data_IF_371863146888
#
_entry.id   IF_371863146888
#
_cell.length_a   1.000
_cell.length_b   1.000
_cell.length_c   1.000
_cell.angle_alpha   90.00
_cell.angle_beta   90.00
_cell.angle_gamma   90.00
#
_symmetry.space_group_name_H-M   'P 1'
#
loop_
_entity.id
_entity.type
_entity.pdbx_description
1 polymer ?
#
# COMPACT_ATOMS: atom_id res chain seq x y z
N UNK A 1 12.37 2.86 25.08
CA UNK A 1 11.05 2.51 25.48
C UNK A 1 10.17 4.09 25.86
N UNK A 2 8.85 3.93 26.44
CA UNK A 2 8.81 5.51 25.99
C UNK A 2 7.79 5.49 27.32
N UNK A 3 6.91 6.06 28.70
CA UNK A 3 6.41 6.34 29.22
C UNK A 3 4.96 7.64 28.94
N UNK A 4 4.21 6.84 29.03
CA UNK A 4 2.77 7.30 28.46
C UNK A 4 2.66 8.20 29.65
N UNK A 5 3.03 8.47 31.07
CA UNK A 5 2.40 9.06 31.79
C UNK A 5 3.65 9.26 33.06
N UNK A 6 5.25 10.28 32.04
CA UNK A 6 6.12 10.57 33.01
C UNK A 6 6.12 11.11 34.55
N UNK A 7 4.76 11.87 34.35
CA UNK A 7 4.20 12.73 35.71
C UNK A 7 4.61 11.64 36.56
N UNK A 8 3.85 10.69 36.84
CA UNK A 8 3.31 9.72 37.59
C UNK A 8 4.84 9.17 38.73
N UNK A 9 6.25 9.52 37.53
CA UNK A 9 7.44 9.26 38.58
C UNK A 9 7.74 10.28 39.39
N UNK A 10 6.94 11.60 39.36
CA UNK A 10 7.18 12.61 40.54
C UNK A 10 6.51 12.06 41.74
N UNK A 11 5.60 10.82 41.66
CA UNK A 11 5.33 10.46 43.31
C UNK A 11 6.15 9.29 43.50
N UNK A 12 7.73 9.15 42.94
CA UNK A 12 8.59 8.82 44.15
C UNK A 12 9.46 8.98 44.52
N UNK A 13 9.26 10.52 44.36
CA UNK A 13 9.85 11.55 45.31
C UNK A 13 9.05 11.44 47.14
N UNK A 14 7.67 11.15 46.96
CA UNK A 14 6.56 10.72 48.09
C UNK A 14 7.21 9.47 48.84
N UNK A 15 8.04 8.46 48.42
CA UNK A 15 8.38 6.99 48.81
C UNK A 15 9.86 7.52 50.46
N UNK A 16 10.56 8.15 50.35
CA UNK A 16 11.33 9.04 51.00
C UNK A 16 10.37 9.53 52.69
N UNK A 17 9.40 10.16 51.85
CA UNK A 17 8.72 10.72 53.41
C UNK A 17 7.68 9.68 53.50
N UNK A 18 7.22 9.00 52.95
CA UNK A 18 6.32 7.72 53.81
C UNK A 18 7.07 7.01 53.91
N UNK A 19 8.57 6.41 53.58
CA UNK A 19 9.34 5.63 54.91
C UNK A 19 9.56 5.64 55.94
N UNK A 20 10.66 7.03 55.97
CA UNK A 20 10.54 8.28 57.44
C UNK A 20 9.36 7.98 58.23
N UNK A 21 8.29 7.93 57.75
CA UNK A 21 6.82 8.07 58.73
C UNK A 21 6.25 6.44 59.26
N UNK A 22 6.95 5.71 58.10
CA UNK A 22 6.63 4.43 58.40
C UNK A 22 7.45 3.72 59.64
N UNK A 23 8.75 4.13 59.52
CA UNK A 23 10.03 3.74 60.22
C UNK A 23 10.04 3.95 61.58
N UNK A 24 9.65 5.42 61.59
CA UNK A 24 9.22 6.65 62.82
C UNK A 24 7.91 6.01 63.58
N UNK A 25 7.41 5.80 62.92
CA UNK A 25 5.65 5.85 63.65
C UNK A 25 5.66 4.56 64.45
N UNK A 26 7.01 5.24 65.92
CA UNK A 26 6.81 4.48 67.18
C UNK A 26 5.68 4.54 68.25
N UNK A 27 4.54 4.51 67.78
CA UNK A 27 3.56 4.81 68.53
C UNK A 27 2.95 3.18 69.37
N UNK A 28 3.25 2.44 69.88
CA UNK A 28 2.68 1.18 70.51
C UNK A 28 2.25 1.94 71.64
N UNK A 29 0.93 0.96 71.99
CA UNK A 29 0.43 1.21 73.51
C UNK A 29 1.31 0.68 74.23
N UNK A 30 1.17 1.45 75.41
CA UNK A 30 1.97 1.02 76.47
C UNK A 30 1.37 0.21 77.73
N UNK A 31 1.73 -0.65 77.55
CA UNK A 31 1.03 -1.55 78.83
C UNK A 31 2.08 -1.31 79.69
N UNK A 32 1.35 -0.73 81.09
CA UNK A 32 2.31 -0.19 82.68
C UNK A 32 2.42 -1.67 83.13
N UNK A 33 3.98 -2.30 83.36
CA UNK A 33 4.06 -3.38 83.69
C UNK A 33 4.72 -2.83 85.05
N UNK A 34 4.82 -3.43 86.21
CA UNK A 34 5.00 -2.96 87.76
C UNK A 34 6.58 -3.27 87.90
N UNK A 35 7.56 -4.69 87.13
CA UNK A 35 8.71 -4.73 86.63
C UNK A 35 9.29 -5.01 85.49
N UNK A 36 10.40 -4.39 84.76
CA UNK A 36 11.00 -4.70 83.67
C UNK A 36 12.27 -5.67 83.69
N UNK A 37 12.75 -5.74 84.75
CA UNK A 37 13.93 -6.11 85.26
C UNK A 37 14.25 -7.64 84.26
N UNK A 38 13.31 -8.72 84.30
CA UNK A 38 13.39 -9.88 84.03
C UNK A 38 13.08 -9.72 82.36
N UNK A 39 12.52 -8.65 82.31
CA UNK A 39 12.25 -8.89 80.37
C UNK A 39 13.52 -7.90 79.43
N UNK A 40 14.23 -7.15 80.08
CA UNK A 40 15.69 -6.93 80.21
C UNK A 40 17.01 -7.90 79.44
N UNK A 41 16.84 -9.08 80.01
CA UNK A 41 17.74 -10.15 79.81
C UNK A 41 17.05 -11.22 78.82
N UNK A 42 15.92 -11.09 78.19
CA UNK A 42 15.52 -11.90 77.02
C UNK A 42 16.23 -11.46 75.78
N UNK A 43 16.89 -12.76 75.05
CA UNK A 43 17.53 -12.29 73.38
C UNK A 43 16.56 -11.69 72.75
N UNK A 44 16.92 -10.42 72.53
CA UNK A 44 15.64 -10.20 70.99
C UNK A 44 15.15 -10.96 69.88
N UNK A 45 14.38 -11.51 69.25
CA UNK A 45 13.65 -12.51 68.53
C UNK A 45 14.17 -11.74 67.44
N UNK A 46 14.44 -13.27 66.16
CA UNK A 46 14.99 -12.39 65.34
C UNK A 46 13.45 -12.51 64.28
N UNK A 47 12.36 -12.91 64.92
CA UNK A 47 10.96 -12.39 64.40
C UNK A 47 11.10 -10.62 64.27
N UNK A 48 11.40 -10.11 65.46
CA UNK A 48 11.47 -8.62 65.93
C UNK A 48 12.60 -8.09 65.04
N UNK A 49 13.80 -8.18 64.86
CA UNK A 49 14.67 -7.87 63.61
C UNK A 49 14.38 -7.74 62.33
N UNK A 50 14.02 -8.85 62.21
CA UNK A 50 13.04 -8.78 60.49
C UNK A 50 12.10 -7.90 59.69
N UNK A 51 11.49 -7.36 61.43
CA UNK A 51 9.95 -6.50 61.10
C UNK A 51 10.04 -5.53 60.18
N UNK A 52 11.26 -4.56 60.22
CA UNK A 52 11.10 -3.88 59.23
C UNK A 52 11.18 -3.97 57.67
N UNK A 53 12.03 -5.28 57.70
CA UNK A 53 11.49 -5.69 56.01
C UNK A 53 10.46 -5.69 55.33
N UNK A 54 9.13 -5.39 56.58
CA UNK A 54 7.84 -5.57 55.69
C UNK A 54 7.44 -4.20 55.47
N UNK A 55 7.88 -2.92 56.15
CA UNK A 55 7.91 -1.92 55.60
C UNK A 55 8.73 -1.44 54.48
N UNK A 56 9.96 -2.36 54.86
CA UNK A 56 10.84 -1.98 53.16
C UNK A 56 10.21 -2.84 52.16
N UNK A 57 9.15 -4.23 52.00
CA UNK A 57 8.74 -4.56 51.15
C UNK A 57 7.20 -3.87 50.83
N UNK A 58 6.91 -2.85 51.41
CA UNK A 58 5.54 -2.38 51.26
C UNK A 58 6.10 -0.90 50.63
N UNK A 59 7.15 -0.45 51.09
CA UNK A 59 7.82 0.73 49.91
C UNK A 59 7.66 0.33 48.35
N UNK A 60 8.83 -1.00 48.51
CA UNK A 60 8.98 -1.83 47.02
C UNK A 60 7.79 -1.59 46.47
N UNK A 61 6.47 -2.48 46.84
CA UNK A 61 5.56 -2.32 46.64
C UNK A 61 4.68 -1.49 45.49
N UNK A 62 4.69 -0.31 46.44
CA UNK A 62 4.44 1.18 45.91
C UNK A 62 5.45 1.83 44.94
N UNK A 63 6.70 1.42 45.24
CA UNK A 63 7.49 2.12 43.91
C UNK A 63 7.05 1.20 42.63
N UNK A 64 7.18 -0.06 42.70
CA UNK A 64 6.70 -0.88 41.51
C UNK A 64 5.01 -0.37 41.30
N UNK A 65 4.27 0.04 41.82
CA UNK A 65 3.22 0.04 41.57
C UNK A 65 3.36 1.70 40.90
N UNK A 66 4.07 2.76 41.15
CA UNK A 66 3.85 3.91 40.48
C UNK A 66 4.79 3.41 39.20
N UNK A 67 5.78 2.76 39.14
CA UNK A 67 6.27 2.33 37.79
C UNK A 67 5.15 1.74 36.78
N UNK A 68 4.13 0.94 37.54
CA UNK A 68 3.38 0.47 36.92
C UNK A 68 2.45 1.69 36.33
N UNK A 69 2.02 2.41 37.00
CA UNK A 69 1.00 3.56 36.53
C UNK A 69 1.49 4.61 35.60
N UNK A 70 3.33 4.67 35.39
CA UNK A 70 3.78 5.40 34.45
C UNK A 70 3.57 4.67 33.22
N UNK A 71 2.90 3.59 33.25
CA UNK A 71 2.82 3.29 31.83
C UNK A 71 3.83 2.47 30.93
N UNK A 72 5.19 2.05 31.06
CA UNK A 72 6.28 2.23 30.07
C UNK A 72 5.60 1.00 28.78
N UNK A 73 5.64 1.79 27.83
CA UNK A 73 5.10 1.07 26.76
C UNK A 73 6.46 1.11 25.57
N UNK A 74 6.50 0.36 24.65
CA UNK A 74 7.25 -0.16 23.38
C UNK A 74 6.37 -0.17 22.31
N UNK A 75 6.79 1.02 21.74
CA UNK A 75 6.15 1.21 20.03
C UNK A 75 6.56 0.44 18.98
N UNK A 76 5.80 -0.83 18.59
CA UNK A 76 5.88 -1.55 17.21
C UNK A 76 5.60 -0.17 15.94
N UNK A 77 6.14 0.07 15.45
CA UNK A 77 5.84 1.09 14.18
C UNK A 77 5.42 0.02 13.19
N UNK A 78 3.95 -0.17 13.27
CA UNK A 78 3.46 -0.92 12.44
C UNK A 78 3.35 0.23 11.08
N UNK A 79 4.06 -0.20 10.24
CA UNK A 79 3.98 0.66 8.84
C UNK A 79 2.47 0.04 8.02
N UNK A 80 1.77 0.63 8.13
CA UNK A 80 0.26 0.48 7.35
C UNK A 80 0.86 1.23 6.07
N UNK A 81 1.67 0.76 5.34
CA UNK A 81 1.63 1.29 3.49
C UNK A 81 0.64 0.97 3.32
N UNK A 82 -0.37 2.39 3.03
CA UNK A 82 -1.41 2.82 2.46
C UNK A 82 -0.55 2.83 1.00
N UNK A 83 -0.50 2.58 0.24
CA UNK A 83 -0.40 2.17 -0.98
C UNK A 83 -1.48 2.98 -1.76
N UNK A 84 -1.66 4.27 -2.03
CA UNK A 84 -2.27 4.74 -3.09
C UNK A 84 -1.93 4.82 -4.57
N UNK A 85 -2.52 4.07 -5.34
CA UNK A 85 -2.07 3.81 -6.52
C UNK A 85 -3.28 3.91 -7.43
N UNK A 86 -2.57 4.21 -9.03
CA UNK A 86 -3.52 4.41 -9.83
C UNK A 86 -3.50 3.09 -10.82
N UNK A 87 -5.15 2.58 -11.21
CA UNK A 87 -5.22 1.41 -12.33
C UNK A 87 -4.87 1.68 -13.55
N UNK A 88 -4.24 1.30 -14.33
CA UNK A 88 -4.00 1.62 -15.87
C UNK A 88 -3.91 0.69 -16.68
N UNK A 89 -4.92 0.59 -17.59
CA UNK A 89 -5.32 -0.51 -18.62
C UNK A 89 -4.63 -0.24 -20.34
N UNK A 90 -3.27 -0.98 -20.30
CA UNK A 90 -2.85 -0.10 -21.69
C UNK A 90 -3.76 -0.87 -22.53
N UNK A 91 -4.36 -0.40 -23.86
CA UNK A 91 -5.04 -1.03 -24.79
C UNK A 91 -4.27 -0.91 -26.28
N UNK A 92 -3.32 -1.61 -26.64
CA UNK A 92 -2.35 -1.98 -27.70
C UNK A 92 -3.04 -3.04 -29.22
N UNK A 93 -2.84 -1.88 -29.59
CA UNK A 93 -3.45 -2.17 -31.02
C UNK A 93 -2.39 -3.25 -31.84
N UNK A 94 -2.78 -4.46 -32.53
CA UNK A 94 -1.75 -5.20 -33.17
C UNK A 94 -2.16 -6.05 -34.37
N UNK A 95 -3.34 -4.67 -34.96
CA UNK A 95 -3.59 -4.93 -36.37
C UNK A 95 -2.34 -4.62 -37.28
N UNK A 96 -2.86 -5.26 -39.01
CA UNK A 96 -1.70 -5.35 -39.70
C UNK A 96 -0.77 -4.24 -40.31
N UNK A 97 -1.94 -3.12 -39.90
CA UNK A 97 -1.35 -1.58 -40.09
C UNK A 97 -0.07 -1.16 -39.31
N UNK A 98 -0.12 -1.97 -38.11
CA UNK A 98 1.04 -1.75 -37.13
C UNK A 98 2.27 -1.94 -37.71
N UNK A 99 2.32 -2.23 -38.88
CA UNK A 99 3.82 -2.92 -39.48
C UNK A 99 4.47 -1.86 -40.30
N UNK A 100 3.47 -0.44 -40.11
CA UNK A 100 3.79 0.42 -41.18
C UNK A 100 5.34 1.17 -39.84
N UNK A 101 6.10 1.68 -40.57
CA UNK A 101 7.72 2.19 -40.46
C UNK A 101 7.27 3.68 -39.57
N UNK A 102 7.84 3.44 -38.42
CA UNK A 102 8.28 4.62 -37.51
C UNK A 102 9.51 5.24 -37.11
N UNK A 103 10.05 6.64 -37.33
CA UNK A 103 11.07 6.80 -36.65
C UNK A 103 11.78 6.60 -35.20
N UNK A 104 12.31 6.03 -34.98
CA UNK A 104 12.59 5.96 -33.13
C UNK A 104 14.35 5.76 -33.20
N UNK A 105 14.57 7.33 -32.77
CA UNK A 105 15.98 7.88 -32.90
C UNK A 105 16.90 7.69 -34.05
N UNK A 106 16.52 8.04 -34.84
CA UNK A 106 16.43 7.74 -35.84
C UNK A 106 16.67 5.99 -36.39
N UNK A 107 16.77 5.15 -36.09
CA UNK A 107 16.45 3.82 -36.58
C UNK A 107 14.80 3.69 -37.00
N UNK A 108 14.17 2.79 -38.48
CA UNK A 108 12.80 2.67 -38.64
C UNK A 108 12.66 1.58 -38.24
N UNK A 109 11.76 1.50 -36.92
CA UNK A 109 11.01 -0.06 -36.52
C UNK A 109 9.65 0.13 -37.01
N UNK A 110 8.70 -1.36 -36.88
CA UNK A 110 7.27 -1.02 -37.13
C UNK A 110 6.79 -0.08 -35.73
N UNK A 111 5.16 0.28 -35.89
CA UNK A 111 4.65 1.09 -34.89
C UNK A 111 4.35 0.49 -34.03
N UNK A 112 4.49 -1.08 -33.87
CA UNK A 112 3.85 -1.79 -32.95
C UNK A 112 5.50 -1.92 -31.88
N UNK A 113 6.28 -2.01 -32.42
CA UNK A 113 7.55 -1.94 -31.87
C UNK A 113 8.18 -0.88 -31.44
N UNK A 114 7.72 0.51 -31.76
CA UNK A 114 8.10 1.78 -30.95
C UNK A 114 6.93 1.80 -29.84
N UNK A 115 5.93 1.32 -30.41
CA UNK A 115 4.67 1.67 -28.52
C UNK A 115 5.44 0.37 -27.54
N UNK A 116 5.77 -0.89 -27.94
CA UNK A 116 6.09 -1.36 -27.11
C UNK A 116 7.81 -1.14 -26.50
N UNK A 117 8.47 -0.09 -27.14
CA UNK A 117 9.68 0.20 -26.17
C UNK A 117 8.81 1.24 -25.47
N UNK A 118 8.24 2.65 -25.91
CA UNK A 118 7.89 3.56 -25.41
C UNK A 118 7.20 3.37 -23.82
N UNK A 119 5.80 2.16 -24.10
CA UNK A 119 5.53 1.57 -23.04
C UNK A 119 6.42 0.97 -22.00
N UNK A 120 7.06 -0.03 -22.35
CA UNK A 120 8.43 -0.37 -21.21
C UNK A 120 9.33 0.43 -20.76
N UNK A 121 9.33 2.08 -21.27
CA UNK A 121 10.10 3.55 -20.87
C UNK A 121 8.83 3.38 -19.86
N UNK A 122 8.08 3.91 -20.14
CA UNK A 122 6.69 4.20 -19.26
C UNK A 122 6.77 3.45 -17.99
N UNK A 123 6.80 2.49 -18.16
CA UNK A 123 6.05 1.19 -16.82
C UNK A 123 7.41 1.26 -15.83
N UNK A 124 8.90 0.92 -16.50
CA UNK A 124 9.91 1.05 -15.59
C UNK A 124 10.20 1.88 -15.39
N UNK A 125 10.31 2.93 -16.19
CA UNK A 125 11.40 4.38 -16.03
C UNK A 125 11.81 4.23 -16.83
N UNK A 126 12.58 5.70 -17.20
CA UNK A 126 14.06 5.88 -17.86
C UNK A 126 14.62 6.77 -17.00
N UNK A 127 16.07 6.76 -16.83
CA UNK A 127 16.80 7.18 -16.39
C UNK A 127 16.77 9.02 -16.42
N UNK A 128 16.20 9.33 -17.25
CA UNK A 128 16.31 10.68 -17.45
C UNK A 128 14.40 11.82 -17.58
N UNK A 129 13.28 10.98 -17.70
CA UNK A 129 12.35 11.92 -17.80
C UNK A 129 11.24 10.81 -16.75
N UNK A 130 11.12 9.57 -17.49
CA UNK A 130 10.30 9.17 -16.31
C UNK A 130 10.54 8.04 -15.13
N UNK A 131 9.83 8.32 -14.04
CA UNK A 131 10.56 7.76 -12.76
C UNK A 131 9.80 6.14 -12.43
N UNK A 132 9.16 5.71 -13.46
CA UNK A 132 8.44 4.84 -13.42
C UNK A 132 7.08 4.55 -12.72
N UNK A 133 6.44 3.48 -12.68
CA UNK A 133 4.87 3.62 -12.09
C UNK A 133 5.23 2.06 -10.90
N UNK A 134 6.04 2.35 -10.35
CA UNK A 134 6.26 1.02 -9.18
C UNK A 134 5.12 0.86 -8.37
N UNK A 135 4.14 2.03 -8.37
CA UNK A 135 3.33 1.26 -7.31
C UNK A 135 1.87 1.71 -7.50
N UNK A 136 1.61 1.71 -9.33
CA UNK A 136 0.39 1.34 -10.26
C UNK A 136 0.11 0.33 -10.28
N UNK A 137 -1.23 -0.30 -10.45
CA UNK A 137 -1.61 -1.61 -11.26
C UNK A 137 -1.42 -0.91 -12.49
N UNK A 138 -0.95 -1.92 -13.47
CA UNK A 138 -0.70 -1.69 -14.99
C UNK A 138 -0.97 -3.00 -15.27
N UNK A 139 -2.18 -3.26 -16.28
CA UNK A 139 -2.34 -4.30 -17.29
C UNK A 139 -2.31 -4.23 -18.69
N UNK A 140 -2.59 -5.34 -19.98
CA UNK A 140 -2.44 -5.23 -21.27
C UNK A 140 -3.53 -5.94 -21.84
N UNK A 141 -3.88 -5.60 -22.57
CA UNK A 141 -5.43 -5.84 -23.29
C UNK A 141 -4.65 -5.68 -24.93
N UNK A 142 -4.63 -6.73 -25.72
CA UNK A 142 -3.86 -6.29 -27.03
C UNK A 142 -5.40 -6.76 -28.00
N UNK A 143 -5.56 -5.99 -29.30
CA UNK A 143 -6.47 -6.00 -30.10
C UNK A 143 -6.38 -6.02 -31.39
N UNK A 144 -6.72 -6.31 -32.39
CA UNK A 144 -6.87 -7.05 -33.54
C UNK A 144 -8.26 -6.99 -34.23
N UNK A 145 -8.67 -7.63 -34.54
CA UNK A 145 -10.06 -8.80 -34.93
C UNK A 145 -11.16 -8.73 -33.67
N UNK A 146 -10.57 -9.40 -32.73
CA UNK A 146 -10.80 -9.43 -31.60
C UNK A 146 -10.04 -8.93 -29.79
N UNK A 147 -10.18 -8.71 -29.18
CA UNK A 147 -9.65 -8.10 -27.97
C UNK A 147 -9.44 -8.91 -27.16
N UNK A 148 -8.23 -9.29 -26.68
CA UNK A 148 -7.83 -9.78 -25.78
C UNK A 148 -6.98 -9.99 -24.32
N UNK A 149 -7.15 -10.29 -23.38
CA UNK A 149 -6.24 -9.43 -22.42
C UNK A 149 -4.96 -10.19 -22.06
N UNK A 150 -4.15 -9.80 -22.45
CA UNK A 150 -2.32 -10.32 -22.44
C UNK A 150 -2.20 -10.29 -21.27
N UNK A 151 -2.30 -9.52 -20.15
CA UNK A 151 -2.19 -9.47 -19.15
C UNK A 151 -2.33 -8.97 -17.95
N UNK A 152 -3.32 -9.24 -16.89
CA UNK A 152 -4.42 -8.96 -15.94
C UNK A 152 -3.56 -7.59 -15.28
N UNK A 153 -4.04 -6.56 -14.61
CA UNK A 153 -4.03 -5.47 -13.34
C UNK A 153 -3.00 -6.51 -12.41
N UNK A 154 -1.32 -6.07 -12.61
CA UNK A 154 -0.53 -6.56 -11.69
C UNK A 154 0.48 -5.17 -11.29
N UNK A 155 0.94 -5.45 -10.18
CA UNK A 155 1.59 -4.77 -9.98
C UNK A 155 3.74 -5.14 -9.60
N UNK A 156 3.43 -6.12 -10.51
CA UNK A 156 5.28 -6.81 -11.15
C UNK A 156 5.52 -6.36 -12.12
N UNK A 157 5.56 -5.16 -12.75
CA UNK A 157 5.72 -4.96 -13.99
C UNK A 157 6.78 -5.35 -14.93
N UNK A 158 7.88 -6.24 -14.41
CA UNK A 158 8.34 -7.25 -15.18
C UNK A 158 7.91 -8.55 -15.70
N UNK A 159 7.09 -9.17 -15.28
CA UNK A 159 6.17 -9.62 -15.88
C UNK A 159 5.38 -9.11 -16.70
N UNK A 160 4.70 -7.95 -16.83
CA UNK A 160 4.12 -6.71 -17.49
C UNK A 160 5.04 -6.46 -18.74
N UNK A 161 6.45 -6.35 -19.03
CA UNK A 161 7.00 -6.19 -19.93
C UNK A 161 7.58 -7.16 -20.46
N UNK A 162 7.59 -8.50 -19.89
CA UNK A 162 7.51 -9.89 -20.80
C UNK A 162 6.65 -10.12 -21.32
N UNK A 163 5.27 -10.07 -21.07
CA UNK A 163 4.39 -10.01 -21.77
C UNK A 163 4.11 -8.83 -23.19
N UNK A 164 4.79 -7.86 -23.27
CA UNK A 164 4.17 -6.66 -24.03
C UNK A 164 5.65 -7.08 -24.99
N UNK A 165 6.68 -7.33 -24.68
CA UNK A 165 7.51 -7.96 -25.52
C UNK A 165 7.26 -9.13 -26.46
N UNK A 166 6.57 -10.00 -25.99
CA UNK A 166 6.56 -11.22 -26.27
C UNK A 166 4.99 -10.91 -27.82
N UNK A 167 4.34 -9.47 -27.15
CA UNK A 167 3.42 -8.90 -28.43
C UNK A 167 3.44 -9.03 -30.07
N UNK A 168 2.59 -10.02 -30.75
CA UNK A 168 3.07 -9.95 -32.14
C UNK A 168 2.23 -9.36 -33.19
N UNK A 169 2.45 -8.65 -34.28
CA UNK A 169 1.19 -8.15 -35.38
C UNK A 169 0.63 -9.47 -35.59
N UNK A 170 -0.72 -9.29 -35.82
CA UNK A 170 -1.32 -10.57 -35.98
C UNK A 170 -0.58 -11.05 -37.96
N UNK A 171 -0.83 -12.38 -38.21
CA UNK A 171 -0.30 -12.59 -39.14
C UNK A 171 -1.27 -13.44 -40.24
N UNK A 172 -2.38 -13.96 -39.57
CA UNK A 172 -3.73 -14.59 -40.10
C UNK A 172 -4.23 -13.30 -40.74
N UNK A 173 -4.49 -13.52 -41.97
CA UNK A 173 -5.85 -12.57 -42.74
C UNK A 173 -7.15 -12.73 -41.80
N UNK A 174 -7.71 -13.83 -41.33
CA UNK A 174 -8.79 -14.15 -40.61
C UNK A 174 -8.95 -13.34 -39.40
N UNK A 175 -7.61 -13.18 -38.73
CA UNK A 175 -8.14 -12.58 -37.51
C UNK A 175 -7.40 -10.80 -37.86
N UNK A 176 -6.83 -10.29 -38.52
CA UNK A 176 -6.61 -9.15 -39.21
C UNK A 176 -7.94 -7.99 -38.69
N UNK A 177 -7.85 -6.83 -38.61
CA UNK A 177 -9.16 -5.77 -38.34
C UNK A 177 -8.69 -5.14 -36.64
N UNK A 178 -9.38 -4.25 -36.72
CA UNK A 178 -9.33 -3.11 -35.55
C UNK A 178 -10.61 -3.13 -34.89
N UNK A 179 -10.82 -3.76 -33.56
CA UNK A 179 -12.12 -3.49 -32.79
C UNK A 179 -11.86 -2.80 -31.53
N UNK A 180 -12.20 -1.55 -31.64
CA UNK A 180 -11.52 -0.96 -30.72
C UNK A 180 -12.81 -0.89 -29.76
N UNK A 181 -14.08 -0.51 -30.28
CA UNK A 181 -15.23 -0.84 -29.16
C UNK A 181 -14.93 -1.93 -27.96
N UNK A 182 -15.02 -3.08 -28.84
CA UNK A 182 -14.41 -4.51 -27.46
C UNK A 182 -13.47 -4.65 -26.86
N UNK A 183 -12.21 -3.99 -27.71
CA UNK A 183 -11.21 -3.27 -26.91
C UNK A 183 -11.09 -2.87 -25.14
N UNK A 184 -11.80 -1.29 -25.73
CA UNK A 184 -12.34 -0.37 -24.71
C UNK A 184 -13.24 -1.49 -23.67
N UNK A 185 -13.98 -2.18 -24.17
CA UNK A 185 -14.82 -2.60 -23.32
C UNK A 185 -14.34 -3.49 -21.89
N UNK A 186 -13.62 -4.49 -23.01
CA UNK A 186 -13.05 -5.15 -22.33
C UNK A 186 -11.88 -4.67 -21.08
N UNK A 187 -11.11 -3.49 -21.62
CA UNK A 187 -10.26 -3.06 -20.62
C UNK A 187 -10.84 -2.46 -19.62
N UNK A 188 -12.27 -1.38 -20.31
CA UNK A 188 -12.89 -0.85 -18.77
C UNK A 188 -13.64 -1.77 -17.92
N UNK A 189 -14.21 -3.24 -18.32
CA UNK A 189 -14.61 -3.85 -17.69
C UNK A 189 -13.31 -4.66 -16.66
N UNK A 190 -12.18 -4.81 -16.89
CA UNK A 190 -10.82 -5.03 -16.46
C UNK A 190 -10.53 -3.97 -15.28
N UNK A 191 -10.72 -3.07 -15.24
CA UNK A 191 -10.06 -1.82 -14.08
C UNK A 191 -11.33 -1.51 -13.47
N UNK A 192 -12.65 -1.92 -14.13
CA UNK A 192 -13.79 -2.37 -12.98
C UNK A 192 -13.88 -3.74 -11.92
N UNK A 193 -13.51 -4.85 -12.56
CA UNK A 193 -13.46 -5.94 -11.92
C UNK A 193 -12.29 -5.92 -10.98
N UNK A 194 -11.15 -5.26 -11.19
CA UNK A 194 -9.89 -5.05 -10.18
C UNK A 194 -10.56 -4.16 -8.95
N UNK A 195 -11.23 -3.23 -9.46
CA UNK A 195 -11.20 -2.42 -7.58
C UNK A 195 -12.60 -2.63 -7.50
N UNK A 196 -13.20 -3.76 -7.73
CA UNK A 196 -14.41 -4.22 -6.84
C UNK A 196 -13.61 -5.54 -6.39
N UNK A 197 -12.75 -5.99 -6.95
CA UNK A 197 -11.99 -7.26 -6.37
C UNK A 197 -10.90 -6.92 -4.77
N UNK A 198 -10.55 -5.74 -4.98
CA UNK A 198 -9.84 -4.80 -4.10
C UNK A 198 -10.58 -4.57 -2.69
N UNK A 199 -12.14 -4.11 -3.59
CA UNK A 199 -13.18 -3.35 -2.33
C UNK A 199 -13.18 -4.57 -1.62
N UNK A 200 -13.39 -5.80 -2.19
CA UNK A 200 -14.45 -7.00 -1.30
C UNK A 200 -12.96 -7.48 -0.59
N UNK A 201 -11.89 -7.32 -0.75
CA UNK A 201 -10.81 -8.21 0.21
C UNK A 201 -10.65 -6.73 1.12
N UNK A 202 -10.95 -5.72 1.08
CA UNK A 202 -10.59 -4.72 2.13
C UNK A 202 -11.45 -5.25 3.15
N UNK A 203 -12.93 -4.96 2.53
CA UNK A 203 -14.15 -5.42 3.24
C UNK A 203 -13.62 -6.96 4.14
N UNK A 204 -13.48 -8.19 3.80
CA UNK A 204 -13.23 -8.91 3.99
C UNK A 204 -12.25 -8.87 5.39
N UNK A 205 -11.43 -8.17 5.30
CA UNK A 205 -10.07 -7.97 6.61
C UNK A 205 -10.82 -6.71 7.55
N UNK A 206 -11.41 -6.13 7.35
CA UNK A 206 -12.52 -5.52 8.43
C UNK A 206 -12.77 -5.94 8.75
N UNK A 207 -13.74 -7.25 8.42
CA UNK A 207 -15.04 -7.90 9.22
C UNK A 207 -15.08 -9.14 10.07
N UNK A 208 -13.57 -9.41 10.59
CA UNK A 208 -12.93 -10.36 11.25
C UNK A 208 -13.62 -9.81 12.57
N UNK A 209 -14.67 -10.45 12.95
CA UNK A 209 -14.82 -10.16 14.08
C UNK A 209 -13.91 -11.36 15.36
N UNK A 210 -13.37 -10.70 16.44
CA UNK A 210 -12.46 -11.48 17.36
C UNK A 210 -10.96 -11.41 17.74
N UNK A 211 -10.32 -10.20 18.42
CA UNK A 211 -9.69 -10.02 19.06
C UNK A 211 -8.22 -10.15 18.88
N UNK A 212 -7.96 -10.45 17.40
CA UNK A 212 -6.33 -10.16 16.87
C UNK A 212 -6.41 -9.94 15.21
N UNK A 213 -6.29 -8.36 14.84
CA UNK A 213 -6.60 -7.62 13.56
C UNK A 213 -4.86 -7.58 13.57
N UNK A 214 -4.78 -9.32 12.80
CA UNK A 214 -3.85 -9.57 12.07
C UNK A 214 -3.98 -8.40 10.17
N UNK A 215 -3.58 -6.64 10.64
CA UNK A 215 -3.76 -5.97 9.92
C UNK A 215 -2.12 -5.91 8.88
N UNK A 216 -1.62 -6.73 8.63
CA UNK A 216 -0.39 -7.19 8.07
C UNK A 216 -0.37 -7.25 6.16
N UNK A 217 -1.57 -6.94 5.93
CA UNK A 217 -1.90 -6.75 4.46
C UNK A 217 -2.18 -5.68 3.80
N UNK A 218 -0.80 -5.12 3.33
CA UNK A 218 -0.65 -3.34 2.71
C UNK A 218 -2.14 -3.40 1.84
N UNK A 219 -3.11 -2.52 2.35
CA UNK A 219 -4.41 -2.19 1.87
C UNK A 219 -3.88 -0.88 0.31
N UNK A 220 -4.42 -1.77 -0.46
CA UNK A 220 -4.24 -1.07 -2.37
C UNK A 220 -5.44 -0.41 -2.15
N UNK A 221 -5.55 0.94 -2.17
CA UNK A 221 -6.86 1.46 -2.97
C UNK A 221 -6.67 2.28 -4.12
N UNK A 222 -7.14 2.16 -4.95
CA UNK A 222 -7.62 2.73 -6.50
C UNK A 222 -7.78 3.86 -6.44
N UNK A 223 -6.98 5.09 -6.92
CA UNK A 223 -7.29 6.82 -6.70
C UNK A 223 -8.51 6.96 -8.03
N UNK A 224 -7.82 6.08 -8.87
CA UNK A 224 -7.97 6.56 -10.57
C UNK A 224 -7.94 5.82 -11.15
N UNK A 225 -8.79 5.56 -12.82
CA UNK A 225 -9.14 4.58 -13.31
C UNK A 225 -8.26 5.24 -14.39
N UNK A 226 -7.26 4.64 -14.89
CA UNK A 226 -7.11 5.22 -16.53
C UNK A 226 -7.29 3.89 -17.72
N UNK A 227 -7.58 4.31 -18.86
CA UNK A 227 -7.31 3.38 -20.20
C UNK A 227 -6.51 3.94 -21.16
N UNK A 228 -4.92 4.15 -21.65
CA UNK A 228 -4.65 3.94 -22.36
C UNK A 228 -4.92 3.32 -23.88
N UNK A 229 -5.46 3.71 -24.96
CA UNK A 229 -6.03 3.45 -26.51
C UNK A 229 -4.77 3.80 -27.25
N UNK A 230 -3.83 2.91 -27.70
CA UNK A 230 -3.05 3.18 -28.85
C UNK A 230 -3.20 2.40 -30.10
N UNK A 231 -3.76 2.84 -31.33
CA UNK A 231 -4.76 2.34 -32.43
C UNK A 231 -3.79 2.92 -33.55
N UNK A 232 -3.63 2.57 -34.72
CA UNK A 232 -3.20 3.41 -36.03
C UNK A 232 -4.80 3.43 -36.96
N UNK A 233 -5.53 2.53 -36.86
CA UNK A 233 -6.38 2.35 -37.71
C UNK A 233 -7.90 2.76 -37.16
N UNK A 234 -9.02 2.46 -38.17
CA UNK A 234 -10.53 2.89 -38.19
C UNK A 234 -10.99 1.91 -37.35
N UNK A 235 -12.12 1.95 -36.36
CA UNK A 235 -12.66 0.80 -36.08
C UNK A 235 -13.96 0.46 -37.35
N UNK A 236 -13.15 -0.86 -37.52
CA UNK A 236 -14.17 -1.66 -38.73
C UNK A 236 -14.45 -3.21 -38.35
N UNK A 237 -14.34 -3.73 -36.83
CA UNK A 237 -14.42 -4.63 -36.50
C UNK A 237 -15.28 -4.30 -35.29
N UNK A 238 -15.66 -5.21 -34.35
CA UNK A 238 -16.39 -5.81 -32.87
C UNK A 238 -17.75 -5.87 -32.68
N UNK A 239 -18.01 -6.39 -31.61
CA UNK A 239 -19.65 -5.94 -31.50
C UNK A 239 -20.02 -5.20 -30.74
N UNK A 240 -19.24 -4.20 -30.40
CA UNK A 240 -19.75 -3.09 -29.56
C UNK A 240 -19.07 -1.80 -30.14
N UNK A 241 -20.00 -0.63 -30.29
CA UNK A 241 -19.89 0.91 -30.49
C UNK A 241 -18.80 1.41 -29.91
N UNK A 242 -17.46 1.91 -30.45
CA UNK A 242 -16.61 2.93 -30.00
C UNK A 242 -17.16 3.28 -28.59
N UNK A 243 -17.85 4.47 -29.11
CA UNK A 243 -18.77 5.48 -28.47
C UNK A 243 -19.73 4.57 -27.05
N UNK A 244 -20.23 3.26 -27.35
CA UNK A 244 -21.22 2.93 -26.45
C UNK A 244 -20.04 2.25 -25.49
N UNK A 245 -18.96 1.83 -25.84
CA UNK A 245 -17.19 1.25 -25.08
C UNK A 245 -17.41 2.76 -24.12
N UNK A 246 -16.97 3.58 -24.80
CA UNK A 246 -16.78 5.15 -24.05
C UNK A 246 -17.69 5.32 -23.11
N UNK A 247 -18.96 5.72 -23.20
CA UNK A 247 -19.67 5.64 -22.54
C UNK A 247 -20.05 5.14 -21.23
N UNK A 248 -20.19 3.62 -21.46
CA UNK A 248 -19.60 2.43 -20.19
C UNK A 248 -18.45 2.62 -19.15
N UNK A 249 -17.30 3.19 -19.94
CA UNK A 249 -16.35 3.74 -19.63
C UNK A 249 -16.36 4.49 -18.59
N UNK A 250 -16.96 6.18 -18.83
CA UNK A 250 -17.79 7.31 -18.41
C UNK A 250 -18.28 6.77 -16.84
N UNK A 251 -19.05 5.85 -17.01
CA UNK A 251 -20.34 5.35 -16.22
C UNK A 251 -19.59 4.68 -15.19
N UNK A 252 -18.15 4.39 -15.62
CA UNK A 252 -17.85 3.87 -14.33
C UNK A 252 -16.32 4.16 -13.73
N UNK A 253 -16.02 6.19 -13.91
CA UNK A 253 -15.25 6.69 -13.76
C UNK A 253 -14.05 6.62 -14.31
N UNK A 254 -13.55 5.47 -15.65
CA UNK A 254 -12.98 5.61 -15.84
C UNK A 254 -12.35 6.58 -17.34
N UNK A 255 -11.32 7.31 -17.39
CA UNK A 255 -11.00 8.52 -18.23
C UNK A 255 -10.07 7.54 -19.22
N UNK A 256 -10.03 7.56 -20.28
CA UNK A 256 -9.68 7.51 -21.84
C UNK A 256 -8.50 7.77 -22.40
N UNK A 257 -7.23 8.09 -22.47
CA UNK A 257 -6.40 8.46 -23.33
C UNK A 257 -5.98 7.96 -24.27
N UNK A 258 -6.76 8.19 -25.89
CA UNK A 258 -6.54 8.20 -27.41
C UNK A 258 -5.10 8.53 -27.68
N UNK A 259 -4.46 7.26 -28.11
CA UNK A 259 -2.54 7.94 -28.86
C UNK A 259 -3.14 7.35 -30.36
N UNK A 260 -3.38 8.14 -31.09
CA UNK A 260 -3.44 8.19 -32.79
C UNK A 260 -1.65 7.73 -33.32
N UNK A 261 -1.52 6.94 -33.43
CA UNK A 261 0.14 6.26 -34.34
C UNK A 261 -0.01 6.69 -35.88
N UNK A 262 0.49 7.29 -36.17
CA UNK A 262 1.08 7.53 -37.62
C UNK A 262 1.20 8.66 -38.05
N UNK A 263 2.00 9.14 -39.04
CA UNK A 263 2.50 10.09 -40.04
C UNK A 263 1.60 10.18 -40.83
N UNK A 264 1.51 11.59 -41.76
CA UNK A 264 0.92 11.75 -42.75
C UNK A 264 1.51 11.49 -44.35
N UNK A 265 2.46 10.59 -43.91
CA UNK A 265 3.77 9.96 -45.34
C UNK A 265 3.60 8.72 -44.29
N UNK A 266 3.24 7.55 -44.35
CA UNK A 266 3.64 6.38 -44.01
C UNK A 266 3.80 5.50 -44.71
N UNK A 267 4.73 4.53 -45.02
CA UNK A 267 5.58 3.50 -45.67
C UNK A 267 5.94 2.00 -45.04
N UNK A 268 5.08 1.22 -45.93
CA UNK A 268 5.05 -0.58 -45.29
C UNK A 268 5.82 -0.66 -46.08
N UNK A 269 7.04 -1.50 -45.65
CA UNK A 269 8.27 -2.80 -46.24
C UNK A 269 7.72 -3.49 -46.57
N UNK A 270 7.47 -4.18 -47.64
CA UNK A 270 6.88 -5.79 -48.18
C UNK A 270 8.01 -6.34 -49.03
N UNK A 271 8.51 -7.29 -48.35
CA UNK A 271 9.66 -8.03 -48.36
C UNK A 271 8.83 -9.03 -50.14
N UNK A 272 9.35 -9.17 -51.16
CA UNK A 272 8.77 -9.68 -52.19
C UNK A 272 10.24 -11.03 -52.69
N UNK A 273 9.86 -11.87 -53.57
CA UNK A 273 10.89 -12.78 -53.72
C UNK A 273 11.97 -12.11 -55.11
N UNK A 274 11.23 -11.23 -55.31
CA UNK A 274 12.34 -10.20 -56.11
C UNK A 274 13.55 -9.35 -54.86
N UNK A 275 12.69 -8.97 -54.10
CA UNK A 275 13.59 -8.35 -53.43
C UNK A 275 12.66 -7.40 -52.23
N UNK A 276 13.13 -5.84 -51.69
CA UNK A 276 12.49 -4.93 -50.29
C UNK A 276 11.69 -4.23 -50.94
N UNK A 277 10.67 -4.13 -51.13
CA UNK A 277 10.17 -2.55 -51.82
C UNK A 277 9.24 -1.81 -50.53
N UNK A 278 9.26 -0.84 -50.80
CA UNK A 278 8.80 0.53 -49.99
C UNK A 278 7.53 0.85 -50.37
N UNK A 279 5.87 0.55 -50.03
CA UNK A 279 4.73 0.91 -50.66
C UNK A 279 4.25 2.04 -49.79
N UNK A 280 4.12 3.58 -50.09
CA UNK A 280 3.13 4.08 -49.47
C UNK A 280 2.05 3.79 -48.83
N UNK A 281 1.43 3.72 -47.54
CA UNK A 281 0.41 3.48 -47.16
C UNK A 281 -0.05 4.76 -46.34
N UNK A 282 -1.77 4.59 -47.23
CA UNK A 282 -2.70 5.76 -46.57
C UNK A 282 -2.94 5.62 -44.85
N UNK A 283 -2.74 6.47 -44.33
CA UNK A 283 -3.37 6.70 -43.12
C UNK A 283 -4.70 6.08 -42.35
N UNK A 284 -5.42 5.29 -42.07
CA UNK A 284 -6.36 5.28 -41.96
C UNK A 284 -7.15 5.74 -40.61
N UNK A 285 -6.34 6.26 -39.66
CA UNK A 285 -6.62 6.77 -38.80
C UNK A 285 -7.81 8.03 -38.14
N UNK A 286 -8.87 7.47 -37.78
CA UNK A 286 -9.98 7.90 -37.59
C UNK A 286 -10.21 8.90 -35.88
N UNK A 287 -9.39 9.98 -36.56
CA UNK A 287 -9.20 11.19 -35.68
C UNK A 287 -10.51 11.70 -35.02
N UNK A 288 -11.62 11.92 -35.36
CA UNK A 288 -12.82 12.40 -35.27
C UNK A 288 -12.99 11.55 -33.91
N UNK A 289 -13.65 10.28 -34.20
CA UNK A 289 -14.11 9.07 -33.34
C UNK A 289 -13.18 9.14 -32.26
N UNK A 290 -11.74 8.89 -32.46
CA UNK A 290 -10.44 9.30 -31.35
C UNK A 290 -10.79 10.20 -30.15
N UNK A 291 -11.10 11.56 -31.14
CA UNK A 291 -11.12 12.42 -29.85
C UNK A 291 -13.02 12.61 -29.36
N UNK A 292 -13.89 12.08 -29.83
CA UNK A 292 -15.04 11.92 -29.24
C UNK A 292 -14.70 11.01 -27.89
N UNK A 293 -14.33 9.93 -28.63
CA UNK A 293 -14.14 8.87 -27.01
C UNK A 293 -13.12 9.34 -25.88
N UNK A 294 -12.37 9.89 -26.45
CA UNK A 294 -11.69 10.73 -25.47
C UNK A 294 -12.61 11.94 -24.48
N UNK A 295 -12.72 12.89 -25.08
CA UNK A 295 -13.86 14.18 -24.71
C UNK A 295 -14.91 13.60 -23.83
N UNK A 296 -15.31 12.37 -24.44
CA UNK A 296 -16.57 11.69 -23.74
C UNK A 296 -16.24 11.43 -22.50
N UNK A 297 -14.78 11.04 -22.33
CA UNK A 297 -14.36 10.03 -20.80
C UNK A 297 -13.93 11.06 -19.78
N UNK A 298 -13.80 12.26 -20.47
CA UNK A 298 -12.46 13.29 -19.82
C UNK A 298 -11.42 12.99 -19.95
N UNK A 299 -10.50 12.66 -21.01
CA UNK A 299 -9.50 12.23 -21.12
C UNK A 299 -9.09 13.26 -22.41
N UNK A 300 -7.96 13.01 -23.10
CA UNK A 300 -7.34 13.78 -24.22
C UNK A 300 -7.12 12.51 -25.49
N UNK A 301 -7.07 13.22 -26.63
CA UNK A 301 -6.70 12.52 -27.59
C UNK A 301 -5.31 13.58 -28.27
N UNK A 302 -4.67 12.40 -28.97
CA UNK A 302 -2.98 13.07 -29.39
C UNK A 302 -2.70 12.51 -30.56
N UNK A 303 -1.76 12.81 -31.24
CA UNK A 303 -1.11 11.77 -32.70
C UNK A 303 0.34 12.02 -32.01
N UNK A 304 0.79 10.27 -32.45
CA UNK A 304 2.41 10.22 -32.20
C UNK A 304 2.72 10.00 -33.58
N UNK A 305 3.61 11.28 -34.17
CA UNK A 305 4.18 10.79 -35.66
C UNK A 305 5.10 9.88 -35.52
N UNK A 306 6.11 10.19 -34.41
CA UNK A 306 7.45 9.75 -34.27
C UNK A 306 7.60 9.38 -32.76
N UNK A 307 9.14 8.41 -32.20
CA UNK A 307 8.52 8.01 -30.65
C UNK A 307 9.11 9.09 -30.01
N UNK A 308 9.80 10.03 -30.55
CA UNK A 308 9.74 11.40 -29.72
C UNK A 308 8.42 12.03 -29.60
N UNK A 309 7.57 12.27 -30.32
CA UNK A 309 6.20 12.70 -29.83
C UNK A 309 5.07 11.52 -28.96
N UNK A 310 5.24 10.44 -28.76
CA UNK A 310 4.77 9.61 -28.42
C UNK A 310 5.27 9.20 -26.99
N UNK A 311 6.45 9.15 -26.27
CA UNK A 311 7.06 10.10 -25.13
C UNK A 311 6.65 10.94 -24.42
N UNK A 312 6.78 11.93 -25.15
CA UNK A 312 5.86 13.24 -24.82
C UNK A 312 4.41 13.17 -24.20
N UNK A 313 3.78 12.39 -25.57
CA UNK A 313 2.34 12.40 -24.62
C UNK A 313 2.12 11.53 -23.65
N UNK A 314 3.05 10.25 -23.14
CA UNK A 314 2.84 9.55 -22.43
C UNK A 314 3.70 10.61 -20.82
N UNK A 315 4.47 11.23 -21.45
CA UNK A 315 4.91 11.80 -20.06
C UNK A 315 3.96 13.03 -19.36
N UNK A 316 3.02 13.22 -20.53
CA UNK A 316 2.10 14.26 -20.31
C UNK A 316 0.90 13.75 -19.39
N UNK A 317 0.65 12.42 -19.65
CA UNK A 317 -0.30 11.23 -18.75
C UNK A 317 0.12 11.16 -18.08
N UNK A 318 1.35 10.80 -17.56
CA UNK A 318 2.48 10.45 -16.40
C UNK A 318 2.28 11.64 -15.26
N UNK A 319 2.30 13.01 -15.57
CA UNK A 319 2.25 14.18 -15.07
C UNK A 319 0.71 14.58 -14.42
N UNK A 320 -0.57 14.12 -15.71
CA UNK A 320 -1.77 14.60 -15.40
C UNK A 320 -1.99 13.65 -14.49
N UNK A 321 -1.89 12.40 -13.92
CA UNK A 321 -2.17 11.09 -13.33
C UNK A 321 -1.37 10.97 -12.07
N UNK A 322 -0.06 11.65 -12.34
CA UNK A 322 0.42 11.25 -10.89
C UNK A 322 -0.06 11.07 -9.35
N UNK A 323 -0.19 10.56 -9.04
CA UNK A 323 0.04 10.16 -7.47
C UNK A 323 1.15 9.90 -6.65
N UNK A 324 0.31 10.90 -5.42
CA UNK A 324 1.59 11.15 -4.49
C UNK A 324 0.98 10.05 -3.29
N UNK A 325 2.14 9.08 -3.48
CA UNK A 325 2.19 7.58 -2.44
C UNK A 325 2.10 8.07 -0.93
N UNK A 326 0.91 8.40 -0.20
CA UNK A 326 0.67 9.29 0.97
C UNK A 326 1.09 7.40 2.36
N UNK A 327 2.45 7.34 2.58
CA UNK A 327 2.44 6.57 3.71
C UNK A 327 2.11 7.25 4.74
N UNK A 328 0.97 6.52 5.31
CA UNK A 328 0.62 7.03 6.91
C UNK A 328 0.94 6.08 7.77
N UNK A 329 2.16 6.21 8.45
CA UNK A 329 3.09 5.56 9.58
C UNK A 329 2.29 5.94 10.85
N UNK A 330 1.44 4.02 10.99
CA UNK A 330 1.12 4.71 12.20
C UNK A 330 1.64 3.47 13.31
N UNK A 331 1.84 4.24 14.58
CA UNK A 331 2.55 3.82 15.42
C UNK A 331 1.68 2.98 16.54
N UNK A 332 1.75 1.99 16.68
CA UNK A 332 1.15 1.10 17.89
C UNK A 332 1.93 1.04 19.29
N UNK A 333 1.35 1.14 20.06
CA UNK A 333 2.35 0.68 21.05
C UNK A 333 1.27 0.12 21.97
N UNK A 334 2.19 -1.24 22.15
CA UNK A 334 2.40 -2.16 23.66
C UNK A 334 2.56 -1.86 24.61
N UNK A 335 1.70 -1.61 25.88
CA UNK A 335 1.85 -1.43 27.29
C UNK A 335 2.23 -2.97 27.74
N UNK A 336 3.34 -2.28 28.19
CA UNK A 336 4.16 -3.26 29.23
C UNK A 336 3.35 -3.09 31.11
N UNK A 337 3.22 -2.46 31.49
CA UNK A 337 2.33 -2.40 32.53
C UNK A 337 2.11 -3.38 33.47
N UNK A 338 1.60 -5.11 33.03
CA UNK A 338 1.37 -5.84 33.85
C UNK A 338 3.13 -6.68 34.08
N UNK A 339 4.41 -6.50 33.76
CA UNK A 339 5.20 -6.77 33.99
C UNK A 339 5.53 -6.11 35.45
N UNK A 340 5.00 -5.20 35.50
CA UNK A 340 5.31 -4.30 37.12
C UNK A 340 4.11 -4.55 38.30
N UNK A 341 3.07 -4.63 37.63
CA UNK A 341 2.00 -4.87 38.44
C UNK A 341 1.48 -6.07 39.00
N UNK A 342 2.16 -7.08 38.45
CA UNK A 342 2.06 -8.55 38.73
C UNK A 342 3.31 -9.06 40.07
N UNK A 343 4.26 -8.54 40.30
CA UNK A 343 5.18 -8.56 41.10
C UNK A 343 4.60 -7.31 42.23
N UNK A 344 4.24 -6.50 42.17
CA UNK A 344 3.99 -5.66 43.12
C UNK A 344 2.68 -6.51 44.12
N UNK A 345 1.94 -6.76 42.87
CA UNK A 345 0.55 -7.88 43.61
C UNK A 345 1.01 -9.08 44.31
N UNK A 346 1.94 -9.29 43.73
CA UNK A 346 2.62 -11.18 44.58
C UNK A 346 3.14 -10.60 46.09
N UNK A 347 3.88 -9.44 46.27
CA UNK A 347 4.84 -8.88 47.01
C UNK A 347 3.95 -8.22 48.24
N UNK A 348 2.50 -7.42 47.99
CA UNK A 348 1.95 -7.27 48.71
C UNK A 348 0.89 -8.57 49.10
N UNK A 349 0.70 -9.80 49.08
CA UNK A 349 0.08 -10.63 49.03
C UNK A 349 0.99 -11.68 50.25
N UNK A 350 2.33 -11.47 49.55
CA UNK A 350 3.69 -11.88 50.47
C UNK A 350 3.19 -11.22 52.21
N UNK A 351 3.42 -9.82 52.03
CA UNK A 351 3.53 -9.03 52.84
C UNK A 351 2.40 -8.68 53.87
N UNK A 352 0.72 -9.09 53.15
CA UNK A 352 -0.24 -9.21 54.12
C UNK A 352 -0.33 -10.95 54.76
N UNK A 353 0.16 -11.56 53.86
CA UNK A 353 0.15 -13.21 54.90
C UNK A 353 1.40 -13.03 55.58
N UNK A 354 2.38 -12.97 55.64
CA UNK A 354 3.94 -12.83 56.53
C UNK A 354 3.24 -11.79 57.65
N UNK A 355 2.52 -11.03 57.89
CA UNK A 355 2.11 -9.91 58.76
C UNK A 355 0.75 -10.47 59.59
N UNK A 356 0.35 -11.45 58.87
CA UNK A 356 -0.68 -12.17 59.54
C UNK A 356 -0.47 -13.55 59.93
N UNK A 357 0.65 -13.97 59.92
CA UNK A 357 0.76 -15.06 59.94
C UNK A 357 2.25 -15.29 61.47
N UNK A 358 3.45 -15.01 60.48
CA UNK A 358 4.84 -14.90 60.91
C UNK A 358 5.41 -13.44 62.38
N UNK A 359 4.97 -12.45 61.82
CA UNK A 359 4.93 -11.20 62.08
C UNK A 359 3.77 -10.60 62.98
N UNK A 360 2.42 -11.61 63.00
CA UNK A 360 1.95 -11.49 63.77
C UNK A 360 1.67 -10.15 64.79
N UNK A 361 1.21 -8.98 65.70
CA UNK A 361 0.80 -8.47 67.05
C UNK A 361 0.48 -8.82 67.33
N UNK A 362 0.48 -9.84 68.51
CA UNK A 362 -0.12 -10.15 69.97
C UNK A 362 -0.69 -8.98 70.53
N UNK A 363 -1.77 -8.74 71.17
CA UNK A 363 -2.39 -7.47 71.57
C UNK A 363 -1.60 -7.66 72.97
#
# INVERSE_FOLDING_TARGET
>A
MEWYSPWALLLLLLLPFLGYFLLHKKRGAAVRFPSLVDMRSCPVSWRLRLRPLLAVARLLCVALLILALARPRKGTVLSEISTEGIAIEAVVDRSGSMQAEMDYDGEKLNRLEVVKRVLAEFIEGDEKDLRGRTSDLIGLVTFARYADTLCPLVLSHGVLTEFLKQTQIVSLRNEDGTAIGDAIALGAARLKKAEEELQRRNLSLGFGGSGETRNDAPSFTIKNKILILLTDGRNNMGRHSPLEAAELAKNWGIRIYCIGIGSAQAYRTVQTMVGTFRMPTEDELDEGLLKSIAETTGGFYSRAGDAASLRKIVETIDKLEKTEVKSVQYTQYAEHFSWWTLPALVLLGFEMLAGCTIFRKIP
#
